data_IF_122460081235
#
_entry.id   IF_122460081235
#
_cell.length_a   1.000
_cell.length_b   1.000
_cell.length_c   1.000
_cell.angle_alpha   90.00
_cell.angle_beta   90.00
_cell.angle_gamma   90.00
#
_symmetry.space_group_name_H-M   'P 1'
#
loop_
_entity.id
_entity.type
_entity.pdbx_description
1 polymer ?
2 non-polymer ?
3 water ?
#
# COMPACT_ATOMS: atom_id res chain seq x y z
N UNK A 1 1.90 -12.45 18.93
CA UNK A 1 2.30 -12.70 17.55
C UNK A 1 2.70 -11.40 16.85
N UNK A 2 2.40 -10.26 17.48
CA UNK A 2 2.79 -8.94 16.97
C UNK A 2 3.65 -8.30 18.05
N UNK A 3 4.97 -8.27 17.85
CA UNK A 3 5.90 -7.84 18.88
C UNK A 3 6.90 -6.85 18.28
N UNK A 4 7.46 -6.00 19.15
CA UNK A 4 8.60 -5.20 18.73
C UNK A 4 9.77 -6.12 18.38
N UNK A 5 10.38 -5.88 17.23
CA UNK A 5 11.59 -6.59 16.84
C UNK A 5 12.84 -5.92 17.38
N UNK A 6 13.98 -6.38 16.88
CA UNK A 6 15.26 -5.76 17.22
C UNK A 6 15.28 -4.37 16.58
N UNK A 7 14.93 -3.37 17.38
CA UNK A 7 14.52 -2.05 16.92
C UNK A 7 15.51 -0.96 17.29
N UNK A 8 16.66 -1.32 17.86
CA UNK A 8 17.60 -0.33 18.37
C UNK A 8 18.04 0.65 17.28
N UNK A 9 18.41 0.13 16.11
CA UNK A 9 18.94 0.98 15.05
C UNK A 9 17.82 1.67 14.28
N UNK A 10 16.75 0.95 13.95
CA UNK A 10 15.72 1.52 13.10
C UNK A 10 14.98 2.64 13.83
N UNK A 11 14.80 2.53 15.15
CA UNK A 11 14.24 3.62 15.94
C UNK A 11 14.96 4.93 15.64
N UNK A 12 16.29 4.88 15.57
CA UNK A 12 17.05 6.11 15.34
C UNK A 12 16.93 6.61 13.92
N UNK A 13 16.73 5.72 12.94
CA UNK A 13 16.49 6.15 11.56
C UNK A 13 15.30 7.12 11.50
N UNK A 14 14.22 6.78 12.18
CA UNK A 14 13.05 7.64 12.17
C UNK A 14 13.30 8.90 12.98
N UNK A 15 14.00 8.78 14.11
CA UNK A 15 14.33 9.97 14.91
C UNK A 15 15.09 11.00 14.09
N UNK A 16 16.02 10.56 13.23
CA UNK A 16 16.81 11.52 12.47
C UNK A 16 15.99 12.30 11.44
N UNK A 17 14.80 11.84 11.10
CA UNK A 17 13.92 12.59 10.22
C UNK A 17 12.95 13.47 10.98
N UNK A 18 12.99 13.45 12.32
CA UNK A 18 12.13 14.26 13.18
C UNK A 18 10.67 14.11 12.80
N UNK A 19 10.23 12.86 12.79
CA UNK A 19 8.82 12.54 12.61
C UNK A 19 8.55 11.21 13.27
N UNK A 20 7.27 10.87 13.36
CA UNK A 20 6.82 9.63 13.96
C UNK A 20 6.53 8.62 12.86
N UNK A 21 7.07 7.41 13.00
CA UNK A 21 6.82 6.39 12.01
C UNK A 21 6.90 4.99 12.59
N UNK A 22 6.24 4.06 11.90
CA UNK A 22 6.31 2.65 12.24
C UNK A 22 6.60 1.87 10.96
N UNK A 23 7.28 0.74 11.12
CA UNK A 23 7.50 -0.21 10.04
C UNK A 23 7.03 -1.56 10.53
N UNK A 24 6.03 -2.11 9.85
CA UNK A 24 5.49 -3.42 10.19
C UNK A 24 6.04 -4.43 9.19
N UNK A 25 6.61 -5.53 9.69
CA UNK A 25 7.17 -6.59 8.86
C UNK A 25 6.41 -7.87 9.13
N UNK A 26 5.92 -8.52 8.07
CA UNK A 26 5.21 -9.80 8.19
C UNK A 26 5.99 -10.86 7.43
N UNK A 27 6.49 -11.85 8.15
CA UNK A 27 7.01 -13.05 7.54
C UNK A 27 5.88 -14.09 7.59
N UNK A 28 6.21 -15.36 7.52
CA UNK A 28 5.12 -16.34 7.58
C UNK A 28 4.38 -16.24 8.91
N UNK A 29 3.25 -15.50 8.86
CA UNK A 29 2.34 -15.06 9.93
C UNK A 29 2.96 -14.53 11.21
N UNK A 30 4.27 -14.30 11.24
CA UNK A 30 4.86 -13.56 12.35
C UNK A 30 4.98 -12.09 11.96
N UNK A 31 4.54 -11.20 12.84
CA UNK A 31 4.56 -9.75 12.60
C UNK A 31 5.46 -9.09 13.63
N UNK A 32 6.40 -8.28 13.15
CA UNK A 32 7.29 -7.53 14.01
C UNK A 32 7.13 -6.04 13.74
N UNK A 33 7.34 -5.22 14.77
CA UNK A 33 7.16 -3.77 14.70
C UNK A 33 8.50 -3.08 14.90
N UNK A 34 8.75 -2.06 14.07
CA UNK A 34 9.97 -1.26 14.17
C UNK A 34 9.63 0.21 14.01
N UNK A 35 10.56 1.07 14.41
CA UNK A 35 10.40 2.50 14.27
C UNK A 35 10.37 3.18 15.63
N UNK A 36 9.97 4.46 15.61
CA UNK A 36 9.97 5.26 16.82
C UNK A 36 8.58 5.62 17.33
N UNK A 37 7.51 5.11 16.68
CA UNK A 37 6.14 5.34 17.13
C UNK A 37 5.36 4.05 16.90
N UNK A 38 5.61 3.05 17.73
CA UNK A 38 5.05 1.73 17.49
C UNK A 38 3.54 1.70 17.64
N UNK A 39 2.95 2.66 18.38
CA UNK A 39 1.50 2.69 18.51
C UNK A 39 0.81 2.96 17.18
N UNK A 40 1.53 3.51 16.19
CA UNK A 40 0.93 3.71 14.88
C UNK A 40 0.49 2.39 14.24
N UNK A 41 1.09 1.27 14.63
CA UNK A 41 0.83 0.00 13.93
C UNK A 41 -0.62 -0.41 14.04
N UNK A 42 -1.27 -0.14 15.16
CA UNK A 42 -2.67 -0.50 15.40
C UNK A 42 -3.60 0.72 15.37
N UNK A 43 -3.16 1.82 14.77
CA UNK A 43 -3.95 3.03 14.61
C UNK A 43 -4.50 3.09 13.19
N UNK A 44 -5.77 3.47 13.06
CA UNK A 44 -6.39 3.59 11.75
C UNK A 44 -6.03 4.90 11.07
N UNK A 45 -5.66 4.84 9.78
CA UNK A 45 -5.39 6.02 8.96
C UNK A 45 -6.09 5.87 7.62
N UNK A 46 -6.36 7.01 6.97
CA UNK A 46 -6.85 6.91 5.59
C UNK A 46 -5.79 6.20 4.74
N UNK A 47 -6.18 5.33 3.81
CA UNK A 47 -5.18 4.61 3.01
C UNK A 47 -4.54 5.45 1.92
N UNK A 48 -5.14 6.57 1.53
CA UNK A 48 -4.67 7.37 0.41
C UNK A 48 -4.43 6.47 -0.81
N UNK A 49 -3.32 6.69 -1.52
CA UNK A 49 -3.10 6.00 -2.78
C UNK A 49 -2.86 4.51 -2.61
N UNK A 50 -2.64 4.02 -1.39
CA UNK A 50 -2.51 2.56 -1.27
C UNK A 50 -3.81 1.86 -1.63
N UNK A 51 -4.94 2.57 -1.57
CA UNK A 51 -6.20 1.96 -1.97
C UNK A 51 -6.22 1.64 -3.47
N UNK A 52 -5.37 2.27 -4.27
CA UNK A 52 -5.30 1.92 -5.69
C UNK A 52 -5.15 0.41 -5.91
N UNK A 53 -4.42 -0.28 -5.02
CA UNK A 53 -4.29 -1.73 -5.17
C UNK A 53 -5.65 -2.41 -5.16
N UNK A 54 -6.52 -2.03 -4.21
CA UNK A 54 -7.81 -2.69 -4.09
C UNK A 54 -8.78 -2.20 -5.15
N UNK A 55 -8.72 -0.92 -5.50
CA UNK A 55 -9.48 -0.38 -6.63
C UNK A 55 -9.19 -1.21 -7.89
N UNK A 56 -7.90 -1.45 -8.17
CA UNK A 56 -7.53 -2.19 -9.37
C UNK A 56 -8.07 -3.62 -9.32
N UNK A 57 -7.89 -4.30 -8.19
CA UNK A 57 -8.43 -5.65 -8.05
C UNK A 57 -9.93 -5.68 -8.31
N UNK A 58 -10.67 -4.73 -7.70
CA UNK A 58 -12.12 -4.72 -7.83
C UNK A 58 -12.53 -4.41 -9.27
N UNK A 59 -11.88 -3.41 -9.87
CA UNK A 59 -12.23 -3.05 -11.24
C UNK A 59 -11.94 -4.14 -12.24
N UNK A 60 -10.79 -4.82 -12.10
CA UNK A 60 -10.47 -5.92 -13.02
C UNK A 60 -11.36 -7.13 -12.77
N UNK A 61 -11.60 -7.48 -11.50
CA UNK A 61 -12.41 -8.65 -11.20
C UNK A 61 -13.82 -8.51 -11.79
N UNK A 62 -14.37 -7.30 -11.74
CA UNK A 62 -15.73 -7.04 -12.19
C UNK A 62 -15.81 -6.55 -13.62
N UNK A 63 -14.69 -6.68 -14.37
CA UNK A 63 -14.64 -6.38 -15.80
C UNK A 63 -15.09 -4.95 -16.09
N UNK A 64 -14.74 -4.02 -15.19
CA UNK A 64 -14.97 -2.60 -15.44
C UNK A 64 -13.83 -1.99 -16.24
N UNK A 65 -12.72 -2.69 -16.34
CA UNK A 65 -11.58 -2.32 -17.18
C UNK A 65 -10.78 -3.59 -17.44
N UNK A 66 -9.68 -3.44 -18.16
CA UNK A 66 -8.73 -4.53 -18.32
C UNK A 66 -7.34 -3.93 -18.41
N UNK A 67 -6.32 -4.79 -18.35
CA UNK A 67 -4.96 -4.28 -18.26
C UNK A 67 -4.48 -3.64 -19.55
N UNK A 68 -5.23 -3.76 -20.65
CA UNK A 68 -4.80 -3.16 -21.91
C UNK A 68 -5.56 -1.89 -22.25
N UNK A 69 -6.58 -1.53 -21.48
CA UNK A 69 -7.35 -0.33 -21.80
C UNK A 69 -6.49 0.91 -21.68
N UNK A 70 -6.64 1.80 -22.66
CA UNK A 70 -5.95 3.09 -22.67
C UNK A 70 -6.93 4.15 -22.17
N UNK A 71 -6.61 4.75 -21.02
CA UNK A 71 -7.40 5.85 -20.50
C UNK A 71 -6.94 7.16 -21.11
N UNK A 72 -7.87 7.92 -21.66
CA UNK A 72 -7.55 9.16 -22.36
C UNK A 72 -7.26 10.29 -21.38
N UNK A 85 -1.25 12.49 -20.49
CA UNK A 85 -0.90 11.43 -21.43
C UNK A 85 -1.93 10.30 -21.36
N UNK A 86 -2.16 9.64 -22.49
CA UNK A 86 -2.99 8.44 -22.51
C UNK A 86 -2.21 7.30 -21.85
N UNK A 87 -2.87 6.53 -20.98
CA UNK A 87 -2.14 5.50 -20.23
C UNK A 87 -3.06 4.39 -19.74
N UNK A 88 -2.43 3.28 -19.36
CA UNK A 88 -3.11 2.11 -18.85
C UNK A 88 -3.28 2.17 -17.35
N UNK A 89 -4.10 1.25 -16.83
CA UNK A 89 -4.26 1.11 -15.38
C UNK A 89 -2.93 0.88 -14.69
N UNK A 90 -2.06 0.06 -15.29
CA UNK A 90 -0.79 -0.24 -14.65
C UNK A 90 0.17 0.94 -14.67
N UNK A 91 0.20 1.67 -15.79
CA UNK A 91 1.01 2.88 -15.84
C UNK A 91 0.51 3.90 -14.82
N UNK A 92 -0.81 3.97 -14.64
CA UNK A 92 -1.39 4.92 -13.70
C UNK A 92 -1.16 4.50 -12.25
N UNK A 93 -0.82 3.22 -12.03
CA UNK A 93 -0.57 2.78 -10.66
C UNK A 93 0.59 3.53 -10.04
N UNK A 94 1.64 3.79 -10.83
CA UNK A 94 2.83 4.50 -10.37
C UNK A 94 2.65 6.01 -10.29
N UNK A 95 1.85 6.57 -11.18
CA UNK A 95 1.77 8.01 -11.35
C UNK A 95 0.65 8.59 -10.48
N UNK A 96 0.35 9.88 -10.71
CA UNK A 96 -0.92 10.49 -10.31
C UNK A 96 -1.44 11.45 -11.39
N UNK A 97 -0.96 11.31 -12.63
CA UNK A 97 -1.22 12.32 -13.65
C UNK A 97 -2.70 12.41 -14.02
N UNK A 98 -3.25 11.33 -14.58
CA UNK A 98 -4.62 11.33 -15.08
C UNK A 98 -5.54 10.69 -14.05
N UNK A 99 -6.76 11.24 -13.81
CA UNK A 99 -7.67 10.67 -12.79
C UNK A 99 -8.27 9.32 -13.17
N UNK A 100 -7.37 8.44 -13.63
CA UNK A 100 -7.70 7.08 -14.05
C UNK A 100 -8.41 6.30 -12.95
N UNK A 101 -7.86 6.32 -11.74
CA UNK A 101 -8.43 5.52 -10.67
C UNK A 101 -9.72 6.13 -10.13
N UNK A 102 -9.88 7.47 -10.24
CA UNK A 102 -11.18 8.05 -9.96
C UNK A 102 -12.22 7.61 -10.99
N UNK A 103 -11.84 7.57 -12.28
CA UNK A 103 -12.79 7.11 -13.28
C UNK A 103 -13.14 5.64 -13.07
N UNK A 104 -12.15 4.81 -12.73
CA UNK A 104 -12.42 3.40 -12.45
C UNK A 104 -13.36 3.26 -11.26
N UNK A 105 -13.15 4.07 -10.22
CA UNK A 105 -14.04 4.01 -9.06
C UNK A 105 -15.46 4.37 -9.42
N UNK A 106 -15.64 5.34 -10.33
CA UNK A 106 -17.00 5.71 -10.76
C UNK A 106 -17.63 4.61 -11.59
N UNK A 107 -16.84 3.90 -12.41
CA UNK A 107 -17.35 2.76 -13.15
C UNK A 107 -17.80 1.65 -12.22
N UNK A 108 -17.00 1.35 -11.20
CA UNK A 108 -17.40 0.38 -10.19
C UNK A 108 -18.71 0.79 -9.53
N UNK A 109 -18.79 2.05 -9.15
CA UNK A 109 -20.00 2.51 -8.49
C UNK A 109 -19.96 2.30 -7.00
N UNK A 110 -20.65 3.19 -6.29
CA UNK A 110 -20.62 3.17 -4.83
C UNK A 110 -21.08 1.84 -4.28
N UNK A 111 -22.13 1.26 -4.87
CA UNK A 111 -22.74 0.07 -4.28
C UNK A 111 -21.80 -1.14 -4.40
N UNK A 112 -21.26 -1.39 -5.59
CA UNK A 112 -20.34 -2.50 -5.78
C UNK A 112 -19.06 -2.29 -4.99
N UNK A 113 -18.57 -1.04 -4.93
CA UNK A 113 -17.38 -0.75 -4.16
C UNK A 113 -17.57 -1.09 -2.69
N UNK A 114 -18.69 -0.65 -2.11
CA UNK A 114 -18.92 -0.92 -0.70
C UNK A 114 -19.09 -2.43 -0.47
N UNK A 115 -19.74 -3.11 -1.39
CA UNK A 115 -19.92 -4.56 -1.26
C UNK A 115 -18.58 -5.28 -1.28
N UNK A 116 -17.70 -4.88 -2.21
CA UNK A 116 -16.40 -5.53 -2.32
C UNK A 116 -15.50 -5.18 -1.15
N UNK A 117 -15.51 -3.92 -0.71
CA UNK A 117 -14.68 -3.54 0.43
C UNK A 117 -15.14 -4.27 1.69
N UNK A 118 -16.45 -4.51 1.84
CA UNK A 118 -16.94 -5.27 2.99
C UNK A 118 -16.57 -6.75 2.87
N UNK A 119 -16.67 -7.32 1.66
CA UNK A 119 -16.28 -8.71 1.45
C UNK A 119 -14.82 -8.93 1.77
N UNK A 120 -13.93 -8.03 1.33
CA UNK A 120 -12.52 -8.10 1.63
C UNK A 120 -12.29 -7.81 3.11
N UNK A 121 -13.10 -6.94 3.70
CA UNK A 121 -12.91 -6.56 5.08
C UNK A 121 -11.72 -5.65 5.23
N UNK A 122 -11.57 -4.68 4.32
CA UNK A 122 -10.39 -3.81 4.30
C UNK A 122 -10.57 -2.69 5.32
N UNK A 123 -9.72 -2.68 6.36
CA UNK A 123 -9.79 -1.65 7.38
C UNK A 123 -11.14 -1.62 8.09
N UNK A 124 -11.66 -0.41 8.29
CA UNK A 124 -13.01 -0.25 8.84
C UNK A 124 -14.10 -0.49 7.80
N UNK A 125 -13.72 -0.68 6.53
CA UNK A 125 -14.62 -1.07 5.44
C UNK A 125 -15.76 -0.08 5.21
N UNK A 126 -15.59 1.18 5.61
CA UNK A 126 -16.62 2.19 5.41
C UNK A 126 -16.19 3.14 4.31
N UNK A 127 -17.01 3.29 3.26
CA UNK A 127 -16.65 4.16 2.15
C UNK A 127 -17.59 5.35 1.98
N UNK A 128 -18.61 5.49 2.82
CA UNK A 128 -19.44 6.69 2.73
C UNK A 128 -20.25 6.73 1.46
N UNK A 129 -20.52 7.95 0.98
CA UNK A 129 -21.43 8.14 -0.15
C UNK A 129 -20.78 8.74 -1.38
N UNK A 130 -19.48 9.05 -1.37
CA UNK A 130 -18.82 9.62 -2.54
C UNK A 130 -17.78 8.61 -3.00
N UNK A 131 -18.06 7.96 -4.14
CA UNK A 131 -17.26 6.82 -4.55
C UNK A 131 -15.87 7.19 -5.03
N UNK A 132 -15.57 8.47 -5.25
CA UNK A 132 -14.30 8.81 -5.88
C UNK A 132 -13.34 9.59 -4.98
N UNK A 133 -13.60 9.65 -3.66
CA UNK A 133 -12.56 10.20 -2.77
C UNK A 133 -12.55 9.60 -1.37
N UNK A 134 -13.31 8.55 -1.09
CA UNK A 134 -13.41 8.00 0.27
C UNK A 134 -12.08 7.49 0.81
N UNK A 135 -11.07 7.31 -0.03
CA UNK A 135 -9.80 6.76 0.42
C UNK A 135 -8.79 7.84 0.81
N UNK A 136 -9.09 9.11 0.54
CA UNK A 136 -8.16 10.20 0.73
C UNK A 136 -8.44 11.05 1.96
N UNK A 137 -9.72 11.27 2.26
CA UNK A 137 -10.11 12.19 3.32
C UNK A 137 -11.05 11.50 4.30
N UNK A 138 -11.25 10.20 4.13
CA UNK A 138 -12.21 9.48 4.93
C UNK A 138 -13.49 9.23 4.15
N UNK A 139 -14.36 8.36 4.68
CA UNK A 139 -14.27 7.74 6.01
C UNK A 139 -13.49 6.43 6.10
N UNK A 140 -13.00 5.91 4.98
CA UNK A 140 -12.26 4.65 5.01
C UNK A 140 -10.94 4.83 5.75
N UNK A 141 -10.67 3.96 6.72
CA UNK A 141 -9.41 3.96 7.44
C UNK A 141 -8.96 2.52 7.65
N UNK A 142 -7.65 2.36 7.82
CA UNK A 142 -7.03 1.04 7.89
C UNK A 142 -5.76 1.16 8.73
N UNK A 143 -5.44 0.13 9.51
CA UNK A 143 -4.19 0.17 10.27
C UNK A 143 -3.02 -0.34 9.44
N UNK A 144 -1.80 0.05 9.81
CA UNK A 144 -0.64 -0.56 9.13
C UNK A 144 -0.57 -2.06 9.26
N UNK A 145 -0.97 -2.63 10.40
CA UNK A 145 -1.02 -4.09 10.52
C UNK A 145 -2.01 -4.67 9.52
N UNK A 146 -3.17 -4.03 9.37
CA UNK A 146 -4.13 -4.50 8.37
C UNK A 146 -3.59 -4.36 6.96
N UNK A 147 -2.84 -3.29 6.68
CA UNK A 147 -2.28 -3.15 5.34
C UNK A 147 -1.25 -4.22 5.04
N UNK A 148 -0.39 -4.55 6.02
CA UNK A 148 0.63 -5.55 5.71
C UNK A 148 -0.02 -6.90 5.53
N UNK A 149 -1.10 -7.18 6.27
CA UNK A 149 -1.80 -8.45 6.10
C UNK A 149 -2.47 -8.52 4.73
N UNK A 150 -3.06 -7.41 4.28
CA UNK A 150 -3.68 -7.36 2.96
C UNK A 150 -2.64 -7.60 1.87
N UNK A 151 -1.52 -6.89 1.94
CA UNK A 151 -0.57 -7.03 0.85
C UNK A 151 0.16 -8.38 0.92
N UNK A 152 0.30 -8.97 2.12
CA UNK A 152 0.82 -10.32 2.19
C UNK A 152 -0.12 -11.31 1.49
N UNK A 153 -1.42 -11.14 1.68
CA UNK A 153 -2.37 -12.02 1.00
C UNK A 153 -2.30 -11.83 -0.51
N UNK A 154 -2.18 -10.59 -0.97
CA UNK A 154 -2.01 -10.35 -2.41
C UNK A 154 -0.76 -11.05 -2.92
N UNK A 155 0.38 -10.87 -2.22
CA UNK A 155 1.64 -11.45 -2.66
C UNK A 155 1.55 -12.96 -2.79
N UNK A 156 0.75 -13.61 -1.92
CA UNK A 156 0.61 -15.05 -1.90
C UNK A 156 -0.58 -15.55 -2.71
N UNK A 157 -1.27 -14.64 -3.44
CA UNK A 157 -2.47 -15.00 -4.22
C UNK A 157 -3.52 -15.63 -3.31
N UNK A 158 -3.73 -15.02 -2.14
CA UNK A 158 -4.67 -15.55 -1.15
C UNK A 158 -5.87 -14.64 -0.95
N UNK A 159 -5.96 -13.53 -1.67
CA UNK A 159 -7.17 -12.72 -1.61
C UNK A 159 -8.30 -13.43 -2.36
N UNK A 160 -9.58 -13.16 -2.00
CA UNK A 160 -10.70 -13.80 -2.69
C UNK A 160 -11.05 -13.12 -4.02
N UNK A 161 -10.09 -13.15 -4.93
CA UNK A 161 -10.22 -12.66 -6.29
C UNK A 161 -9.61 -13.71 -7.20
N UNK A 162 -9.86 -13.55 -8.50
CA UNK A 162 -9.24 -14.36 -9.53
C UNK A 162 -7.73 -14.39 -9.37
N UNK A 163 -7.13 -15.57 -9.57
CA UNK A 163 -5.67 -15.67 -9.52
C UNK A 163 -5.04 -14.77 -10.56
N UNK A 164 -5.63 -14.71 -11.77
CA UNK A 164 -5.07 -13.88 -12.82
C UNK A 164 -5.17 -12.39 -12.47
N UNK A 165 -6.29 -11.97 -11.88
CA UNK A 165 -6.43 -10.57 -11.44
C UNK A 165 -5.37 -10.24 -10.41
N UNK A 166 -5.14 -11.12 -9.44
CA UNK A 166 -4.10 -10.87 -8.44
C UNK A 166 -2.72 -10.79 -9.07
N UNK A 167 -2.42 -11.70 -10.01
CA UNK A 167 -1.12 -11.63 -10.69
C UNK A 167 -0.98 -10.32 -11.47
N UNK A 168 -2.07 -9.88 -12.11
CA UNK A 168 -1.97 -8.67 -12.93
C UNK A 168 -1.74 -7.45 -12.06
N UNK A 169 -2.36 -7.40 -10.89
CA UNK A 169 -2.16 -6.24 -10.01
C UNK A 169 -0.76 -6.29 -9.40
N UNK A 170 -0.31 -7.48 -9.00
CA UNK A 170 1.06 -7.62 -8.50
C UNK A 170 2.07 -7.08 -9.51
N UNK A 171 1.86 -7.39 -10.80
CA UNK A 171 2.79 -6.95 -11.83
C UNK A 171 2.85 -5.44 -11.98
N UNK A 172 1.78 -4.74 -11.62
CA UNK A 172 1.74 -3.29 -11.63
C UNK A 172 2.54 -2.68 -10.49
N UNK A 173 2.92 -3.46 -9.49
CA UNK A 173 3.48 -2.91 -8.26
C UNK A 173 4.99 -3.09 -8.15
N UNK A 174 5.66 -3.58 -9.19
CA UNK A 174 7.10 -3.73 -9.10
C UNK A 174 7.75 -2.35 -8.98
N UNK A 175 8.52 -2.15 -7.91
CA UNK A 175 9.24 -0.90 -7.72
C UNK A 175 10.67 -0.97 -8.21
N UNK A 176 11.40 -2.04 -7.89
CA UNK A 176 12.70 -2.28 -8.50
C UNK A 176 13.18 -3.68 -8.18
N UNK A 177 14.20 -4.11 -8.94
CA UNK A 177 14.93 -5.32 -8.66
C UNK A 177 16.38 -4.97 -8.39
N UNK A 178 17.01 -5.74 -7.51
CA UNK A 178 18.42 -5.53 -7.20
C UNK A 178 18.98 -6.83 -6.64
N UNK A 179 20.05 -7.33 -7.26
CA UNK A 179 20.80 -8.45 -6.73
C UNK A 179 19.89 -9.66 -6.46
N UNK A 180 18.89 -9.85 -7.35
CA UNK A 180 18.00 -10.98 -7.25
C UNK A 180 16.77 -10.77 -6.38
N UNK A 181 16.69 -9.65 -5.68
CA UNK A 181 15.54 -9.32 -4.85
C UNK A 181 14.60 -8.42 -5.65
N UNK A 182 13.31 -8.71 -5.58
CA UNK A 182 12.30 -7.85 -6.19
C UNK A 182 11.52 -7.17 -5.09
N UNK A 183 11.39 -5.86 -5.18
CA UNK A 183 10.64 -5.07 -4.21
C UNK A 183 9.38 -4.54 -4.90
N UNK A 184 8.24 -4.96 -4.38
CA UNK A 184 6.93 -4.53 -4.85
C UNK A 184 6.31 -3.61 -3.81
N UNK A 185 5.56 -2.63 -4.26
CA UNK A 185 4.82 -1.86 -3.28
C UNK A 185 4.11 -0.67 -3.88
N UNK A 186 3.51 0.08 -2.97
CA UNK A 186 2.65 1.20 -3.32
C UNK A 186 2.83 2.30 -2.29
N UNK A 187 3.13 3.51 -2.74
CA UNK A 187 3.18 4.66 -1.85
C UNK A 187 1.80 5.30 -1.71
N UNK A 188 1.65 6.06 -0.63
CA UNK A 188 0.49 6.91 -0.46
C UNK A 188 0.87 8.11 0.39
N UNK A 189 0.19 9.23 0.13
CA UNK A 189 0.41 10.44 0.92
C UNK A 189 -0.94 11.15 0.99
N UNK A 190 -1.52 11.17 2.18
CA UNK A 190 -2.72 11.98 2.44
C UNK A 190 -2.24 13.34 2.93
N UNK A 191 -2.21 14.30 2.01
CA UNK A 191 -1.64 15.61 2.31
C UNK A 191 -2.67 16.60 2.80
N UNK A 192 -3.95 16.32 2.63
CA UNK A 192 -5.00 17.28 2.91
C UNK A 192 -5.71 17.00 4.22
N UNK A 193 -5.32 15.95 4.93
CA UNK A 193 -5.77 15.72 6.29
C UNK A 193 -4.66 16.15 7.22
N UNK A 194 -5.02 16.39 8.48
CA UNK A 194 -4.05 16.80 9.49
C UNK A 194 -4.18 15.84 10.67
N UNK A 195 -3.07 15.25 11.14
CA UNK A 195 -1.74 15.31 10.53
C UNK A 195 -1.67 14.53 9.22
N UNK A 196 -0.72 14.87 8.36
CA UNK A 196 -0.55 14.16 7.10
C UNK A 196 -0.05 12.75 7.35
N UNK A 197 -0.45 11.82 6.49
CA UNK A 197 -0.04 10.43 6.63
C UNK A 197 0.68 9.97 5.37
N UNK A 198 1.80 9.29 5.57
CA UNK A 198 2.56 8.70 4.47
C UNK A 198 2.60 7.19 4.60
N UNK A 199 2.47 6.52 3.46
CA UNK A 199 2.49 5.08 3.39
C UNK A 199 3.52 4.59 2.39
N UNK A 200 4.10 3.41 2.69
CA UNK A 200 4.77 2.61 1.67
C UNK A 200 4.53 1.15 2.06
N UNK A 201 3.65 0.48 1.31
CA UNK A 201 3.19 -0.86 1.64
C UNK A 201 3.50 -1.82 0.49
N UNK A 202 4.03 -2.98 0.82
CA UNK A 202 4.42 -3.89 -0.24
C UNK A 202 5.10 -5.14 0.28
N UNK A 203 5.98 -5.71 -0.54
CA UNK A 203 6.69 -6.90 -0.10
C UNK A 203 7.96 -7.06 -0.89
N UNK A 204 8.88 -7.83 -0.30
CA UNK A 204 10.12 -8.24 -0.94
C UNK A 204 9.99 -9.69 -1.36
N UNK A 205 10.30 -9.98 -2.62
CA UNK A 205 10.46 -11.36 -3.07
C UNK A 205 11.96 -11.61 -3.10
N UNK A 206 12.42 -12.46 -2.18
CA UNK A 206 13.84 -12.74 -2.06
C UNK A 206 14.28 -13.69 -3.17
N UNK A 207 15.60 -13.83 -3.40
CA UNK A 207 16.05 -14.65 -4.53
C UNK A 207 15.56 -16.09 -4.50
N UNK A 208 15.43 -16.69 -3.32
CA UNK A 208 14.97 -18.07 -3.28
C UNK A 208 13.45 -18.18 -3.30
N UNK A 209 12.74 -17.06 -3.47
CA UNK A 209 11.30 -17.05 -3.59
C UNK A 209 10.55 -16.68 -2.33
N UNK A 210 11.23 -16.58 -1.19
CA UNK A 210 10.55 -16.24 0.05
C UNK A 210 10.00 -14.82 -0.01
N UNK A 211 8.87 -14.62 0.64
CA UNK A 211 8.15 -13.35 0.64
C UNK A 211 8.22 -12.73 2.03
N UNK A 212 8.60 -11.45 2.09
CA UNK A 212 8.58 -10.70 3.33
C UNK A 212 7.79 -9.43 3.07
N UNK A 213 6.66 -9.27 3.74
CA UNK A 213 5.80 -8.13 3.50
C UNK A 213 6.08 -6.99 4.48
N UNK A 214 5.82 -5.75 4.03
CA UNK A 214 6.08 -4.59 4.87
C UNK A 214 4.95 -3.56 4.74
N UNK A 215 4.76 -2.79 5.80
CA UNK A 215 3.94 -1.58 5.74
C UNK A 215 4.64 -0.49 6.54
N UNK A 216 5.11 0.55 5.84
CA UNK A 216 5.67 1.73 6.48
C UNK A 216 4.56 2.78 6.57
N UNK A 217 4.43 3.39 7.74
CA UNK A 217 3.42 4.42 7.96
C UNK A 217 4.03 5.50 8.84
N UNK A 218 4.00 6.74 8.38
CA UNK A 218 4.69 7.82 9.09
C UNK A 218 3.92 9.12 8.92
N UNK A 219 4.15 10.04 9.86
CA UNK A 219 3.63 11.39 9.68
C UNK A 219 4.47 12.13 8.65
N UNK A 220 3.82 12.72 7.66
CA UNK A 220 4.48 13.52 6.64
C UNK A 220 4.37 15.00 7.00
N UNK A 221 5.31 15.77 6.47
CA UNK A 221 5.22 17.23 6.45
C UNK A 221 5.46 17.68 5.02
N UNK A 222 4.95 18.88 4.71
CA UNK A 222 4.93 19.33 3.32
C UNK A 222 6.33 19.56 2.75
N UNK A 223 7.32 19.84 3.59
CA UNK A 223 8.65 20.06 3.03
C UNK A 223 9.39 18.76 2.73
N UNK A 224 8.88 17.62 3.15
CA UNK A 224 9.60 16.37 2.97
C UNK A 224 9.62 15.98 1.49
N UNK A 225 10.70 15.37 1.03
CA UNK A 225 10.67 14.75 -0.30
C UNK A 225 9.87 13.46 -0.25
N UNK A 226 9.10 13.22 -1.31
CA UNK A 226 8.33 11.98 -1.39
C UNK A 226 9.22 10.76 -1.15
N UNK A 227 10.47 10.83 -1.58
CA UNK A 227 11.42 9.72 -1.47
C UNK A 227 11.82 9.39 -0.04
N UNK A 228 11.43 10.20 0.94
CA UNK A 228 11.77 9.90 2.33
C UNK A 228 11.22 8.54 2.75
N UNK A 229 10.07 8.14 2.19
CA UNK A 229 9.49 6.86 2.59
C UNK A 229 10.33 5.70 2.08
N UNK A 230 10.70 5.73 0.80
CA UNK A 230 11.57 4.70 0.26
C UNK A 230 12.93 4.70 0.96
N UNK A 231 13.46 5.89 1.24
CA UNK A 231 14.74 5.98 1.92
C UNK A 231 14.71 5.25 3.26
N UNK A 232 13.69 5.54 4.09
CA UNK A 232 13.60 4.88 5.38
C UNK A 232 13.34 3.39 5.21
N UNK A 233 12.51 3.02 4.24
CA UNK A 233 12.23 1.60 4.02
C UNK A 233 13.51 0.83 3.68
N UNK A 234 14.28 1.35 2.72
CA UNK A 234 15.44 0.60 2.24
C UNK A 234 16.48 0.45 3.34
N UNK A 235 16.78 1.52 4.07
CA UNK A 235 17.79 1.37 5.12
C UNK A 235 17.31 0.42 6.21
N UNK A 236 16.00 0.40 6.49
CA UNK A 236 15.49 -0.54 7.49
C UNK A 236 15.52 -1.98 7.00
N UNK A 237 15.11 -2.23 5.75
CA UNK A 237 15.15 -3.58 5.21
C UNK A 237 16.58 -4.12 5.18
N UNK A 238 17.55 -3.25 4.88
CA UNK A 238 18.94 -3.70 4.90
C UNK A 238 19.39 -4.04 6.30
N UNK A 239 19.04 -3.19 7.28
CA UNK A 239 19.44 -3.45 8.66
C UNK A 239 18.85 -4.76 9.16
N UNK A 240 17.65 -5.12 8.71
CA UNK A 240 17.00 -6.36 9.06
C UNK A 240 17.42 -7.52 8.17
N UNK A 241 18.33 -7.30 7.23
CA UNK A 241 18.82 -8.32 6.30
C UNK A 241 17.69 -8.93 5.46
N UNK A 242 16.63 -8.16 5.24
CA UNK A 242 15.56 -8.60 4.35
C UNK A 242 15.97 -8.41 2.89
N UNK A 243 16.76 -7.38 2.60
CA UNK A 243 17.46 -7.26 1.33
C UNK A 243 18.95 -7.17 1.63
X LIG B 1 -2.00 9.02 -3.28
X LIG B 1 1.39 11.41 -4.71
X LIG B 1 -1.68 10.29 -4.05
X LIG B 1 -0.56 10.00 -5.07
X LIG B 1 1.50 10.07 -4.07
X LIG B 1 -1.64 8.85 -2.13
X LIG B 1 -2.94 10.84 -4.74
X LIG B 1 -4.00 10.89 -3.77
X LIG B 1 -3.41 10.01 -5.93
X LIG B 1 0.48 9.35 -4.29
X LIG B 1 2.63 9.63 -3.26
X LIG B 1 2.48 8.66 -2.50
X LIG B 1 3.72 10.26 -3.37
X LIG B 1 1.20 12.60 -3.43
X LIG B 1 1.23 14.17 -4.24
X LIG B 1 1.44 15.31 -3.25
X LIG B 1 2.75 15.26 -2.63
X LIG B 1 2.92 15.79 -1.43
X LIG B 1 1.93 16.29 -0.83
X LIG B 1 0.12 11.29 -5.52
#
# INVERSE_FOLDING_TARGET
>A
AIVQGHNQVIHQYFDEKNTSGVLVIQTDKKINLYGNALSRANTEYVPASTFKMLNALIGLENQKTDINEIFKWKGEKRSATAWEKDMTLGEAMKLSAVPVYQELARRIGLDLMQKEVKRIGFGNAEIGQQVDNFWLVGPLKVTPIQEVEFVSQLAHTQLPFSEKVQANVKNMLLLEESNGYKIFGKTGWAADIKPQVGWLTGWVEQPDGKIVAFALNMEMRSEMPASIRNELLMKSLKQLNII
>B hetero
1 ID1 C7 C2 C6 C5 C3 O7 C61 O62 C62 N4 C31 O31 O32 S21 C22 C23 N24 C25 N26 C1
#
